data_IF_224218599403
#
_entry.id   IF_224218599403
#
_cell.length_a   1.000
_cell.length_b   1.000
_cell.length_c   1.000
_cell.angle_alpha   90.00
_cell.angle_beta   90.00
_cell.angle_gamma   90.00
#
_symmetry.space_group_name_H-M   'P 1'
#
loop_
_entity.id
_entity.type
_entity.pdbx_description
1 polymer ?
#
# COMPACT_ATOMS: atom_id res chain seq x y z
N UNK A 1 -6.86 5.25 -17.40
CA UNK A 1 -5.73 6.39 -17.58
C UNK A 1 -6.32 8.09 -17.27
N UNK A 2 -7.20 8.14 -18.54
CA UNK A 2 -8.00 9.70 -18.09
C UNK A 2 -9.01 9.69 -16.92
N UNK A 3 -8.98 8.82 -16.30
CA UNK A 3 -9.84 9.20 -14.88
C UNK A 3 -8.88 9.19 -14.05
N UNK A 4 -7.88 8.53 -14.31
CA UNK A 4 -7.00 8.93 -13.30
C UNK A 4 -6.29 10.00 -12.99
N UNK A 5 -5.73 10.15 -14.11
CA UNK A 5 -4.88 11.93 -14.29
C UNK A 5 -5.89 12.54 -13.99
N UNK A 6 -7.57 12.86 -13.95
CA UNK A 6 -8.38 13.69 -13.33
C UNK A 6 -8.87 13.72 -12.04
N UNK A 7 -8.75 12.49 -11.62
CA UNK A 7 -8.71 12.57 -9.92
C UNK A 7 -7.87 12.68 -9.70
N UNK A 8 -6.11 12.33 -9.64
CA UNK A 8 -4.71 13.22 -9.58
C UNK A 8 -4.90 14.38 -9.61
N UNK A 9 -5.62 14.78 -10.55
CA UNK A 9 -5.53 16.31 -10.48
C UNK A 9 -6.30 16.98 -9.51
N UNK A 10 -7.62 16.19 -9.08
CA UNK A 10 -8.39 16.63 -8.53
C UNK A 10 -7.29 16.69 -6.66
N UNK A 11 -7.10 15.47 -6.37
CA UNK A 11 -6.28 15.32 -5.76
C UNK A 11 -4.95 16.47 -5.50
N UNK A 12 -4.38 16.95 -6.28
CA UNK A 12 -3.51 17.89 -6.11
C UNK A 12 -3.80 19.36 -5.96
N UNK A 13 -5.29 19.65 -5.47
CA UNK A 13 -5.92 20.57 -5.06
C UNK A 13 -5.92 20.75 -2.85
N UNK A 14 -5.85 19.31 -2.56
CA UNK A 14 -5.63 19.16 -1.28
C UNK A 14 -5.30 20.09 -0.41
N UNK A 15 -4.02 21.24 -1.14
CA UNK A 15 -2.94 21.67 -0.14
C UNK A 15 -3.68 23.26 0.40
N UNK A 16 -5.29 23.33 -0.90
CA UNK A 16 -6.28 24.94 -0.80
C UNK A 16 -6.75 24.45 0.69
N UNK A 17 -7.49 23.08 1.07
CA UNK A 17 -8.05 22.70 2.00
C UNK A 17 -7.27 22.28 3.51
N UNK A 18 -5.89 21.94 2.89
CA UNK A 18 -5.82 21.31 4.37
C UNK A 18 -3.90 21.43 4.18
N UNK A 19 -3.41 22.05 5.21
CA UNK A 19 -2.28 21.93 5.15
C UNK A 19 -1.45 20.81 6.09
N UNK A 20 -1.95 20.61 6.84
CA UNK A 20 -1.76 19.57 8.01
C UNK A 20 -1.13 18.27 7.62
N UNK A 21 -1.95 17.62 9.11
CA UNK A 21 -1.88 15.69 8.65
C UNK A 21 -2.58 15.43 7.23
N UNK A 22 -3.72 15.69 6.57
CA UNK A 22 -4.06 15.16 5.87
C UNK A 22 -3.21 15.18 4.07
N UNK A 23 -2.65 16.87 4.28
CA UNK A 23 -1.80 17.16 3.05
C UNK A 23 -0.53 16.03 3.10
N UNK A 24 -0.01 15.34 4.57
CA UNK A 24 1.14 15.11 4.75
C UNK A 24 0.96 13.40 4.09
N UNK A 25 -0.29 12.68 5.07
CA UNK A 25 -1.27 11.37 3.75
C UNK A 25 -0.98 11.27 3.05
N UNK A 26 -1.48 12.48 2.05
CA UNK A 26 -1.93 12.55 0.64
C UNK A 26 -0.64 12.71 -0.15
N UNK A 27 0.69 13.32 0.32
CA UNK A 27 1.68 13.19 -0.27
C UNK A 27 2.51 11.94 -0.38
N UNK A 28 1.88 10.92 0.76
CA UNK A 28 3.04 10.05 1.20
C UNK A 28 2.55 9.06 0.60
N UNK A 29 0.64 9.10 0.64
CA UNK A 29 0.07 8.00 -0.53
C UNK A 29 0.06 8.43 -1.69
N UNK A 30 0.06 9.58 -2.15
CA UNK A 30 0.89 9.82 -4.01
C UNK A 30 2.58 9.40 -4.28
N UNK A 31 3.68 9.34 -3.24
CA UNK A 31 4.98 8.65 -3.17
C UNK A 31 4.67 7.19 -3.39
N UNK A 32 4.13 6.42 -2.05
CA UNK A 32 3.92 5.10 -2.84
C UNK A 32 3.19 4.58 -3.71
N UNK A 33 2.40 5.31 -4.25
CA UNK A 33 1.24 5.03 -5.65
C UNK A 33 2.61 5.31 -6.88
N UNK A 34 2.92 6.15 -6.96
CA UNK A 34 3.93 6.13 -7.74
C UNK A 34 5.69 5.27 -7.55
N UNK A 35 5.70 5.10 -6.52
CA UNK A 35 6.71 4.14 -6.72
C UNK A 35 5.80 2.68 -6.65
N UNK A 36 4.96 1.91 -6.81
CA UNK A 36 4.20 0.69 -7.09
C UNK A 36 4.48 0.82 -8.60
N UNK A 37 3.96 1.82 -9.28
CA UNK A 37 4.59 1.83 -10.84
C UNK A 37 5.92 1.15 -11.09
N UNK A 38 6.89 1.76 -10.92
CA UNK A 38 7.90 1.68 -11.07
C UNK A 38 8.69 0.22 -10.23
N UNK A 39 8.16 -0.35 -9.34
CA UNK A 39 7.87 -1.76 -8.88
C UNK A 39 7.20 -2.66 -9.75
N UNK A 40 6.07 -2.11 -10.58
CA UNK A 40 5.38 -2.96 -11.24
C UNK A 40 6.12 -3.09 -12.68
N UNK A 41 7.16 -2.25 -13.24
CA UNK A 41 7.72 -2.37 -13.92
C UNK A 41 8.72 -3.07 -14.45
N UNK A 42 9.53 -3.04 -12.81
CA UNK A 42 10.35 -4.02 -12.98
C UNK A 42 10.15 -4.69 -12.24
N UNK A 43 9.12 -5.86 -11.71
CA UNK A 43 9.16 -6.85 -11.40
C UNK A 43 7.79 -8.08 -12.49
N UNK A 44 7.07 -7.04 -13.53
CA UNK A 44 6.24 -8.06 -14.70
C UNK A 44 7.10 -8.09 -15.70
N UNK A 45 7.42 -7.14 -16.47
CA UNK A 45 7.75 -7.52 -17.60
C UNK A 45 9.80 -7.70 -17.83
N UNK A 46 9.74 -6.90 -16.77
CA UNK A 46 11.42 -7.45 -17.14
C UNK A 46 11.96 -8.57 -16.27
N UNK A 47 10.94 -9.40 -14.79
CA UNK A 47 11.34 -10.29 -14.30
C UNK A 47 12.49 -10.55 -13.85
N UNK A 48 13.17 -8.74 -13.87
CA UNK A 48 14.46 -9.00 -12.60
C UNK A 48 14.60 -9.14 -11.42
N UNK A 49 13.42 -8.73 -10.45
CA UNK A 49 13.33 -8.56 -9.31
C UNK A 49 11.94 -9.12 -8.82
N UNK A 50 11.81 -10.00 -7.99
CA UNK A 50 10.40 -10.07 -7.09
C UNK A 50 10.18 -9.50 -5.90
N UNK A 51 9.33 -8.33 -6.37
CA UNK A 51 9.06 -7.33 -5.18
C UNK A 51 7.84 -8.46 -3.85
N UNK A 52 6.94 -9.35 -4.26
CA UNK A 52 6.40 -9.88 -3.80
C UNK A 52 6.63 -10.27 -2.14
N UNK A 53 7.56 -11.02 -1.84
CA UNK A 53 8.19 -11.33 -0.83
C UNK A 53 8.43 -9.86 0.47
N UNK A 54 8.49 -8.62 -0.38
CA UNK A 54 8.84 -7.81 0.59
C UNK A 54 7.47 -6.79 1.16
N UNK A 55 6.57 -6.98 -0.02
CA UNK A 55 4.80 -6.89 0.03
C UNK A 55 4.58 -7.21 0.73
N UNK A 56 4.28 -8.62 0.77
CA UNK A 56 3.68 -9.43 1.84
C UNK A 56 3.94 -9.79 3.24
N UNK A 57 5.85 -9.44 3.47
CA UNK A 57 6.44 -9.57 4.58
C UNK A 57 5.64 -8.02 4.94
N UNK A 58 5.56 -6.94 4.48
CA UNK A 58 5.41 -5.56 5.33
C UNK A 58 3.85 -5.46 5.67
N UNK A 59 3.08 -6.01 4.78
CA UNK A 59 1.57 -6.47 4.98
C UNK A 59 1.51 -7.53 6.18
N UNK A 60 2.38 -7.97 6.27
CA UNK A 60 2.33 -9.47 7.52
C UNK A 60 2.62 -8.64 8.93
N UNK A 61 3.45 -7.73 8.69
CA UNK A 61 3.99 -6.51 9.93
C UNK A 61 2.95 -6.49 10.06
N UNK A 62 2.12 -5.46 9.09
CA UNK A 62 1.37 -4.36 9.55
C UNK A 62 -0.03 -4.58 10.26
N UNK A 63 -0.27 -5.95 9.84
CA UNK A 63 -1.59 -6.78 10.38
C UNK A 63 -1.29 -6.99 12.00
N UNK A 64 -0.04 -7.84 11.79
CA UNK A 64 0.14 -7.82 13.52
C UNK A 64 0.73 -7.02 14.40
N UNK A 65 1.65 -5.57 14.04
CA UNK A 65 1.96 -4.39 14.96
C UNK A 65 0.65 -3.75 15.08
N UNK A 66 -0.63 -3.89 14.46
CA UNK A 66 -1.61 -2.84 14.54
C UNK A 66 -2.12 -3.38 15.36
N UNK A 67 -2.75 -4.77 15.19
CA UNK A 67 -3.52 -5.72 16.06
C UNK A 67 -2.90 -6.25 17.84
N UNK A 68 -1.78 -6.35 18.28
CA UNK A 68 -0.78 -6.73 18.94
C UNK A 68 -1.46 -6.32 20.09
N UNK A 69 -2.41 -5.13 20.34
CA UNK A 69 -2.83 -5.00 21.47
C UNK A 69 -4.54 -4.91 21.83
N UNK A 70 -4.82 -5.83 20.83
CA UNK A 70 -6.36 -5.89 20.74
C UNK A 70 -6.58 -7.51 20.63
N UNK A 71 -5.98 -8.61 20.14
CA UNK A 71 -6.19 -9.76 19.89
C UNK A 71 -4.64 -10.56 20.10
N UNK A 72 -4.54 -11.92 20.55
CA UNK A 72 -3.82 -12.73 20.96
C UNK A 72 -2.68 -12.73 19.39
N UNK A 73 -1.26 -12.99 19.65
CA UNK A 73 -0.60 -13.30 18.66
C UNK A 73 -1.48 -14.45 17.71
N UNK A 74 -1.21 -15.75 17.45
CA UNK A 74 -1.78 -16.54 17.04
C UNK A 74 -2.45 -16.24 16.28
N UNK A 75 -3.91 -16.06 16.61
CA UNK A 75 -5.00 -15.35 15.53
C UNK A 75 -4.26 -14.28 14.49
N UNK A 76 -3.42 -12.79 15.17
CA UNK A 76 -3.06 -12.08 13.92
C UNK A 76 -2.67 -12.50 13.30
N UNK A 77 -1.40 -14.04 13.48
CA UNK A 77 -0.81 -14.62 11.90
C UNK A 77 -1.99 -14.98 10.94
N UNK A 78 -2.98 -15.70 11.88
CA UNK A 78 -3.83 -16.51 10.80
C UNK A 78 -4.36 -15.18 10.26
N UNK A 79 -4.91 -14.56 10.52
CA UNK A 79 -5.54 -13.14 10.21
C UNK A 79 -4.31 -12.41 8.76
N UNK A 80 -2.95 -12.63 8.86
CA UNK A 80 -1.98 -11.82 8.14
C UNK A 80 -1.93 -13.37 6.87
N UNK A 81 -2.01 -14.32 7.16
CA UNK A 81 -1.68 -15.62 6.21
C UNK A 81 -3.28 -15.13 5.18
N UNK A 82 -4.31 -15.02 5.85
CA UNK A 82 -5.54 -14.66 4.75
C UNK A 82 -5.70 -13.49 4.10
N UNK A 83 -5.39 -12.61 4.88
CA UNK A 83 -5.08 -11.13 3.78
C UNK A 83 -3.75 -11.32 2.54
N UNK A 84 -2.93 -12.24 2.67
CA UNK A 84 -1.97 -11.76 1.71
C UNK A 84 -2.19 -13.12 0.65
N UNK A 85 -3.11 -14.50 1.28
CA UNK A 85 -3.55 -15.16 0.37
C UNK A 85 -4.94 -14.45 -0.10
N UNK A 86 -5.83 -13.90 0.06
CA UNK A 86 -6.76 -12.86 -0.53
C UNK A 86 -6.27 -12.12 -1.75
N UNK A 87 -5.19 -11.52 -1.21
CA UNK A 87 -4.58 -10.61 -2.45
C UNK A 87 -3.29 -11.18 -3.08
N UNK A 88 -2.69 -12.26 -2.95
CA UNK A 88 -1.89 -12.82 -4.06
C UNK A 88 -3.00 -13.59 -5.15
N UNK A 89 -4.15 -13.82 -4.85
CA UNK A 89 -5.45 -14.15 -5.72
C UNK A 89 -6.06 -13.18 -6.89
N UNK A 90 -5.63 -11.58 -6.19
CA UNK A 90 -6.41 -10.37 -7.40
C UNK A 90 -5.02 -10.31 -8.43
#
# INVERSE_FOLDING_TARGET
>A
MLAAIFLFAVAALLPVFDTGYGLSLGVTIAMYTVLSTSWTLFSGPTHYISLATAAFFGLGMYVVGGGLDIMPFPLLVIIATLVGAVLAGL
#
